data_IF_187150394713
#
_entry.id   IF_187150394713
#
_cell.length_a   1.000
_cell.length_b   1.000
_cell.length_c   1.000
_cell.angle_alpha   90.00
_cell.angle_beta   90.00
_cell.angle_gamma   90.00
#
_symmetry.space_group_name_H-M   'P 1'
#
loop_
_entity.id
_entity.type
_entity.pdbx_description
1 polymer ?
#
# COMPACT_ATOMS: atom_id res chain seq x y z
N UNK A 1 2.60 -15.70 22.99
CA UNK A 1 2.82 -14.54 22.38
C UNK A 1 3.58 -15.00 20.69
N UNK A 2 3.27 -13.83 19.90
CA UNK A 2 3.61 -14.81 18.71
C UNK A 2 4.84 -14.51 18.19
N UNK A 3 5.18 -15.85 17.29
CA UNK A 3 6.57 -16.53 17.26
C UNK A 3 6.83 -15.04 16.11
N UNK A 4 8.15 -14.62 16.76
CA UNK A 4 8.93 -13.78 15.80
C UNK A 4 9.35 -14.49 14.71
N UNK A 5 9.27 -15.87 14.60
CA UNK A 5 9.83 -16.59 13.84
C UNK A 5 9.95 -16.29 11.43
N UNK A 6 8.42 -15.59 11.81
CA UNK A 6 7.97 -15.61 10.31
C UNK A 6 8.01 -14.54 9.67
N UNK A 7 8.50 -13.38 10.05
CA UNK A 7 9.20 -12.42 9.27
C UNK A 7 10.26 -11.79 9.16
N UNK A 8 10.71 -11.28 8.25
CA UNK A 8 11.80 -10.61 7.51
C UNK A 8 12.19 -9.53 8.81
N UNK A 9 13.79 -9.32 9.16
CA UNK A 9 13.92 -8.08 10.24
C UNK A 9 13.45 -6.30 9.79
N UNK A 10 13.54 -6.22 7.94
CA UNK A 10 13.32 -5.19 7.76
C UNK A 10 11.60 -4.84 7.48
N UNK A 11 10.71 -6.07 8.02
CA UNK A 11 9.46 -6.00 7.73
C UNK A 11 9.04 -5.78 9.95
N UNK A 12 9.93 -6.07 10.15
CA UNK A 12 9.42 -5.82 11.80
C UNK A 12 9.37 -4.60 12.50
N UNK A 13 9.87 -3.59 11.86
CA UNK A 13 9.43 -2.20 12.34
C UNK A 13 9.32 -1.21 11.30
N UNK A 14 8.10 -0.74 11.00
CA UNK A 14 7.68 0.13 10.15
C UNK A 14 8.49 1.71 10.42
N UNK A 15 9.08 2.02 8.65
CA UNK A 15 10.31 3.06 8.63
C UNK A 15 9.63 4.16 8.99
N UNK A 16 10.07 5.39 10.24
CA UNK A 16 9.39 6.38 11.19
C UNK A 16 8.72 6.95 10.18
N UNK A 17 8.71 7.76 8.44
CA UNK A 17 8.64 8.43 7.64
C UNK A 17 6.49 8.01 7.73
N UNK A 18 6.53 6.43 7.87
CA UNK A 18 5.24 5.78 7.54
C UNK A 18 4.33 6.03 8.69
N UNK A 19 3.85 6.96 8.89
CA UNK A 19 3.16 7.12 10.14
C UNK A 19 1.78 7.94 10.14
N UNK A 20 1.17 8.64 10.96
CA UNK A 20 -0.32 8.98 10.58
C UNK A 20 -0.18 10.37 10.21
N UNK A 21 0.36 10.94 10.15
CA UNK A 21 0.66 12.59 9.63
C UNK A 21 0.76 12.10 8.13
N UNK A 22 1.42 11.41 7.55
CA UNK A 22 1.99 10.41 6.42
C UNK A 22 0.84 10.16 5.65
N UNK A 23 0.07 9.17 6.54
CA UNK A 23 -1.08 8.37 6.08
C UNK A 23 -2.60 9.39 5.84
N UNK A 24 -2.53 10.22 6.90
CA UNK A 24 -3.74 11.40 6.99
C UNK A 24 -3.01 12.47 5.23
N UNK A 25 -2.25 12.56 4.86
CA UNK A 25 -2.05 13.12 3.84
C UNK A 25 -2.58 12.56 2.47
N UNK A 26 -2.32 11.37 2.82
CA UNK A 26 -2.61 10.30 1.22
C UNK A 26 -4.35 10.31 1.12
N UNK A 27 -4.87 10.42 2.35
CA UNK A 27 -6.61 9.81 2.75
C UNK A 27 -7.12 11.36 2.49
N UNK A 28 -6.48 12.57 2.96
CA UNK A 28 -7.31 13.45 2.67
C UNK A 28 -7.50 13.69 1.12
N UNK A 29 -6.00 13.32 0.25
CA UNK A 29 -6.13 13.61 -1.61
C UNK A 29 -7.42 12.41 -2.11
N UNK A 30 -7.09 11.39 -1.54
CA UNK A 30 -7.71 10.00 -1.89
C UNK A 30 -9.35 10.38 -1.87
N UNK A 31 -9.59 10.43 -0.76
CA UNK A 31 -11.19 10.89 -0.31
C UNK A 31 -11.44 12.25 -0.42
N UNK A 32 -10.96 13.19 -1.07
CA UNK A 32 -11.07 14.32 -1.24
C UNK A 32 -11.91 14.90 -0.59
N UNK A 33 -10.89 15.29 0.91
CA UNK A 33 -11.89 15.05 2.54
C UNK A 33 -10.65 15.94 3.41
N UNK A 34 -10.33 17.70 3.18
CA UNK A 34 -9.39 18.23 3.66
C UNK A 34 -9.65 18.34 5.21
N UNK A 35 -10.16 18.14 5.99
CA UNK A 35 -10.48 17.97 7.35
C UNK A 35 -10.43 16.69 7.88
N UNK A 36 -10.38 15.53 6.94
CA UNK A 36 -9.81 14.15 7.34
C UNK A 36 -8.80 14.06 8.18
N UNK A 37 -8.43 13.27 9.52
CA UNK A 37 -7.09 13.49 10.43
C UNK A 37 -7.55 11.83 10.92
N UNK A 38 -6.39 11.32 10.82
CA UNK A 38 -6.18 10.08 11.13
C UNK A 38 -5.78 10.18 13.01
N UNK A 39 -6.80 9.29 13.48
CA UNK A 39 -6.67 9.31 15.02
C UNK A 39 -5.63 7.92 15.43
N UNK A 40 -6.24 6.68 15.00
CA UNK A 40 -5.33 5.64 14.92
C UNK A 40 -4.47 4.84 13.68
N UNK A 41 -3.56 4.41 14.20
CA UNK A 41 -2.41 3.55 13.03
C UNK A 41 -2.34 2.60 13.51
N UNK A 42 -2.39 1.44 12.74
CA UNK A 42 -1.81 -0.13 13.39
C UNK A 42 -1.43 -0.55 11.67
N UNK A 43 0.75 -1.30 12.17
CA UNK A 43 1.12 -1.25 11.05
C UNK A 43 1.45 -2.65 11.36
N UNK A 44 1.76 -3.47 10.28
CA UNK A 44 2.05 -4.77 10.76
C UNK A 44 2.56 -5.12 9.09
N UNK A 45 3.58 -6.30 9.80
CA UNK A 45 4.08 -6.93 8.36
C UNK A 45 3.06 -7.70 7.64
N UNK A 46 3.09 -7.61 5.88
CA UNK A 46 1.85 -7.53 5.17
C UNK A 46 2.12 -9.38 4.81
N UNK A 47 3.77 -9.61 4.63
CA UNK A 47 3.87 -11.55 4.00
C UNK A 47 4.94 -12.21 5.08
N UNK A 48 4.88 -13.15 4.86
CA UNK A 48 5.44 -14.37 5.30
C UNK A 48 6.57 -14.01 5.03
N UNK A 49 7.94 -14.95 5.76
CA UNK A 49 9.49 -15.25 5.24
C UNK A 49 9.43 -15.89 4.17
N UNK A 50 10.08 -15.66 2.62
CA UNK A 50 10.39 -16.03 1.58
C UNK A 50 9.79 -15.45 0.42
N UNK A 51 8.41 -14.87 0.88
CA UNK A 51 7.84 -14.62 -0.71
C UNK A 51 7.95 -13.52 -1.19
N UNK A 52 9.51 -12.86 -0.19
CA UNK A 52 9.84 -11.17 -0.45
C UNK A 52 11.10 -10.82 -1.71
N UNK A 53 10.99 -11.19 -2.56
CA UNK A 53 12.42 -10.68 -3.98
C UNK A 53 12.11 -9.33 -4.20
N UNK A 54 11.17 -8.54 -4.29
CA UNK A 54 10.99 -7.31 -4.87
C UNK A 54 10.65 -5.88 -4.12
N UNK A 55 9.93 -5.63 -2.54
CA UNK A 55 9.66 -4.66 -1.93
C UNK A 55 9.22 -5.43 -0.90
N UNK A 56 9.55 -4.29 0.31
CA UNK A 56 8.56 -4.79 1.74
C UNK A 56 7.28 -4.02 1.24
N UNK A 57 6.65 -4.76 2.27
CA UNK A 57 5.30 -4.59 2.84
C UNK A 57 4.57 -4.57 3.89
N UNK A 58 3.78 -3.28 4.10
CA UNK A 58 3.43 -3.45 5.56
C UNK A 58 1.88 -3.37 5.05
N UNK A 59 0.86 -4.33 6.02
CA UNK A 59 -0.79 -4.24 6.31
C UNK A 59 -1.03 -3.07 7.67
N UNK A 60 -1.80 -2.23 6.95
CA UNK A 60 -1.87 -1.04 7.70
C UNK A 60 -3.38 -0.84 8.13
N UNK A 61 -3.69 -0.59 9.27
CA UNK A 61 -5.77 -0.45 9.04
C UNK A 61 -5.42 1.58 10.10
N UNK A 62 -5.98 2.31 9.29
CA UNK A 62 -6.09 3.97 9.66
C UNK A 62 -7.45 3.68 10.23
N UNK A 63 -7.70 4.44 11.56
CA UNK A 63 -9.10 5.20 12.35
C UNK A 63 -9.04 6.48 11.78
N UNK A 64 -10.20 6.81 11.12
CA UNK A 64 -9.95 8.23 10.81
C UNK A 64 -11.22 9.28 11.32
N UNK A 65 -10.71 10.41 11.21
CA UNK A 65 -12.17 10.92 11.67
C UNK A 65 -12.54 12.18 10.88
N UNK A 66 -14.23 12.50 10.51
CA UNK A 66 -13.91 13.35 9.21
C UNK A 66 -15.20 14.30 9.53
N UNK A 67 -16.15 15.70 9.37
CA UNK A 67 -17.09 16.46 9.42
C UNK A 67 -18.24 15.14 9.38
N UNK A 68 -18.21 13.69 8.56
CA UNK A 68 -19.15 12.96 8.67
C UNK A 68 -18.87 11.53 9.69
N UNK A 69 -17.83 11.92 10.64
CA UNK A 69 -18.03 10.81 12.19
C UNK A 69 -16.78 10.05 11.55
N UNK A 70 -16.49 9.04 11.91
CA UNK A 70 -15.79 8.01 12.36
C UNK A 70 -15.57 6.91 11.50
N UNK A 71 -14.13 6.68 10.68
CA UNK A 71 -14.34 5.51 9.88
C UNK A 71 -12.97 4.67 9.83
N UNK A 72 -12.93 3.87 8.94
CA UNK A 72 -11.51 2.66 9.42
C UNK A 72 -11.26 2.17 7.52
N UNK A 73 -9.97 2.53 7.41
CA UNK A 73 -9.54 2.03 5.69
C UNK A 73 -8.37 1.42 6.31
N UNK A 74 -8.76 0.01 5.93
CA UNK A 74 -7.01 -1.11 5.50
C UNK A 74 -6.54 -1.10 4.32
N UNK A 75 -5.34 -0.91 4.69
CA UNK A 75 -4.34 -0.53 3.58
C UNK A 75 -3.62 -1.49 3.44
N UNK A 76 -3.19 -2.15 1.75
CA UNK A 76 -1.53 -2.42 1.88
C UNK A 76 -0.46 -1.29 1.22
N UNK A 77 0.87 -1.29 2.00
CA UNK A 77 1.79 -0.41 1.54
C UNK A 77 3.17 -1.19 1.27
N UNK A 78 3.46 -1.12 -0.31
CA UNK A 78 4.95 -1.45 -0.51
C UNK A 78 5.78 0.19 -1.05
N UNK A 79 6.69 -0.71 -0.29
CA UNK A 79 7.89 0.47 -0.29
C UNK A 79 9.29 -0.31 -0.88
N UNK A 80 10.46 0.64 -0.55
CA UNK A 80 11.84 0.11 -0.26
C UNK A 80 12.04 -0.31 0.68
N UNK A 81 12.91 -1.27 0.72
CA UNK A 81 13.68 -0.90 2.42
C UNK A 81 14.58 0.12 2.39
N UNK A 82 14.63 0.55 4.18
CA UNK A 82 15.38 1.86 4.51
C UNK A 82 16.98 1.13 5.02
N UNK A 83 16.84 0.10 5.34
CA UNK A 83 18.35 -0.79 5.65
C UNK A 83 19.07 -0.45 4.22
N UNK A 84 20.41 0.17 4.41
CA UNK A 84 21.29 0.01 3.42
C UNK A 84 21.82 -1.73 3.48
N UNK A 85 22.02 -2.22 2.01
CA UNK A 85 22.92 -3.64 1.64
C UNK A 85 22.18 -3.92 0.77
N UNK A 86 22.44 -5.11 0.05
CA UNK A 86 22.33 -5.68 -1.30
C UNK A 86 21.44 -5.57 -1.73
N UNK A 87 19.75 -6.05 -0.61
CA UNK A 87 18.49 -5.61 -1.35
C UNK A 87 18.14 -4.39 -1.42
N UNK A 88 18.32 -3.56 -1.15
CA UNK A 88 17.93 -2.26 -1.11
C UNK A 88 18.96 -1.61 -2.87
N UNK A 89 20.12 -1.67 -2.91
CA UNK A 89 21.08 -1.68 -4.03
C UNK A 89 20.56 -2.53 -5.48
N UNK A 90 20.22 -3.67 -5.22
CA UNK A 90 19.90 -4.42 -6.28
C UNK A 90 18.30 -3.53 -6.79
N UNK A 91 17.32 -3.20 -5.69
CA UNK A 91 16.04 -3.04 -6.20
C UNK A 91 16.09 -1.49 -6.38
N UNK A 92 17.28 -0.21 -5.69
CA UNK A 92 17.10 0.92 -6.56
C UNK A 92 17.71 0.70 -7.78
N UNK A 93 18.37 -0.16 -8.23
CA UNK A 93 18.98 -0.28 -9.96
C UNK A 93 17.71 -0.79 -10.69
N UNK A 94 16.44 -1.11 -10.11
CA UNK A 94 15.58 -2.07 -10.61
C UNK A 94 14.55 -1.00 -11.08
N UNK A 95 13.43 -1.01 -12.41
CA UNK A 95 12.08 -0.44 -12.60
C UNK A 95 11.39 -0.95 -11.93
N UNK A 96 11.31 -1.78 -10.67
CA UNK A 96 10.12 -2.59 -10.80
C UNK A 96 8.83 -1.73 -9.98
N UNK A 97 8.82 -0.45 -9.20
CA UNK A 97 7.63 -0.01 -8.57
C UNK A 97 7.65 1.18 -9.35
N UNK A 98 8.56 1.49 -10.96
CA UNK A 98 7.85 2.63 -12.45
C UNK A 98 7.40 2.05 -12.85
N UNK A 99 7.07 -0.04 -13.23
CA UNK A 99 6.36 -0.78 -13.61
C UNK A 99 5.26 -0.76 -13.28
N UNK A 100 5.13 -1.17 -11.96
CA UNK A 100 4.02 -1.88 -10.77
C UNK A 100 2.71 -0.58 -11.15
N UNK A 101 3.73 0.65 -10.52
CA UNK A 101 2.72 1.95 -10.87
C UNK A 101 1.86 2.06 -11.99
N UNK A 102 2.73 1.96 -13.10
CA UNK A 102 1.74 1.80 -14.74
C UNK A 102 0.83 0.64 -14.91
N UNK A 103 0.76 -0.33 -14.48
CA UNK A 103 0.38 -1.37 -13.78
C UNK A 103 -1.31 -0.73 -13.66
N UNK A 104 -0.84 -0.59 -12.53
CA UNK A 104 -2.06 -0.33 -11.75
C UNK A 104 -3.09 1.68 -12.00
N UNK A 105 -1.92 2.23 -12.50
CA UNK A 105 -2.55 3.43 -12.53
C UNK A 105 -3.24 3.67 -14.30
N UNK A 106 -2.92 2.58 -15.42
CA UNK A 106 -2.77 2.50 -16.71
C UNK A 106 -3.20 1.08 -17.80
N UNK A 107 -2.66 0.60 -17.10
CA UNK A 107 -2.71 -0.96 -17.87
C UNK A 107 -4.06 -1.47 -17.67
N UNK A 108 -4.57 -1.88 -16.30
CA UNK A 108 -5.27 -2.53 -15.73
C UNK A 108 -6.46 -1.42 -15.50
N UNK A 109 -6.91 -0.48 -15.35
CA UNK A 109 -7.89 0.21 -15.60
C UNK A 109 -8.22 0.45 -17.32
N UNK A 110 -7.36 0.33 -18.09
CA UNK A 110 -7.63 0.36 -19.47
C UNK A 110 -8.31 -1.37 -20.09
N UNK A 111 -7.44 -1.98 -19.47
CA UNK A 111 -8.24 -3.77 -19.58
C UNK A 111 -9.40 -3.84 -18.94
N UNK A 112 -9.85 -3.19 -17.89
CA UNK A 112 -11.65 -2.70 -17.38
C UNK A 112 -12.16 -2.10 -17.87
N UNK A 113 -11.74 -1.17 -18.51
CA UNK A 113 -12.68 -0.71 -19.35
C UNK A 113 -13.04 -1.28 -20.96
N UNK A 114 -11.91 -1.65 -21.47
CA UNK A 114 -12.37 -2.37 -22.47
C UNK A 114 -13.46 -3.85 -22.40
N UNK A 115 -13.28 -4.98 -20.81
CA UNK A 115 -13.87 -5.69 -20.70
C UNK A 115 -15.52 -5.13 -20.42
N UNK A 116 -15.65 -3.82 -19.96
CA UNK A 116 -17.30 -3.37 -19.45
C UNK A 116 -17.54 -2.90 -20.91
N UNK A 117 -17.13 -2.55 -21.77
CA UNK A 117 -17.57 -2.27 -23.17
C UNK A 117 -17.72 -3.22 -23.89
N UNK A 118 -17.27 -4.87 -23.48
CA UNK A 118 -17.42 -6.04 -24.38
C UNK A 118 -18.94 -6.30 -22.89
N UNK A 119 -19.41 -5.69 -22.38
CA UNK A 119 -20.50 -6.00 -21.78
C UNK A 119 -19.70 -7.25 -20.25
N UNK A 120 -18.32 -7.20 -19.43
CA UNK A 120 -17.87 -7.93 -18.74
C UNK A 120 -17.77 -6.89 -17.94
N UNK A 121 -18.20 -7.12 -16.80
CA UNK A 121 -18.03 -6.60 -15.30
C UNK A 121 -16.91 -6.85 -14.49
N UNK A 122 -16.09 -7.59 -14.61
CA UNK A 122 -15.22 -8.01 -13.68
C UNK A 122 -14.28 -7.70 -13.24
N UNK A 123 -13.56 -7.22 -12.14
CA UNK A 123 -13.00 -6.14 -11.16
C UNK A 123 -11.35 -6.81 -11.39
N UNK A 124 -10.57 -6.40 -11.96
CA UNK A 124 -8.69 -6.91 -12.05
C UNK A 124 -7.99 -6.14 -11.12
N UNK A 125 -8.58 -5.02 -10.84
CA UNK A 125 -7.79 -4.79 -9.51
C UNK A 125 -7.99 -4.15 -8.52
N UNK A 126 -6.88 -3.88 -6.97
CA UNK A 126 -7.57 -3.23 -6.06
C UNK A 126 -7.50 -1.41 -6.69
N UNK A 127 -8.07 -0.79 -5.77
CA UNK A 127 -7.91 0.67 -6.13
C UNK A 127 -6.05 0.94 -5.66
N UNK A 128 -5.92 1.97 -6.39
CA UNK A 128 -4.14 2.22 -5.33
C UNK A 128 -4.58 3.83 -5.02
N UNK A 129 -4.45 3.71 -4.01
CA UNK A 129 -4.49 4.67 -2.80
C UNK A 129 -3.74 5.81 -3.45
N UNK A 130 -2.75 5.63 -3.00
CA UNK A 130 -1.29 6.43 -3.54
C UNK A 130 -0.53 5.54 -4.07
N UNK A 131 0.68 6.77 -4.65
CA UNK A 131 1.68 6.16 -5.44
C UNK A 131 3.12 6.85 -5.46
N UNK A 132 4.19 7.33 -5.25
CA UNK A 132 5.18 8.13 -5.50
C UNK A 132 6.31 7.16 -5.74
N UNK A 133 7.44 8.23 -6.61
CA UNK A 133 8.35 7.66 -7.08
C UNK A 133 9.65 8.22 -6.11
N UNK A 134 9.23 9.76 -5.90
CA UNK A 134 10.18 10.96 -5.20
C UNK A 134 9.50 11.49 -4.01
N UNK A 135 9.73 11.40 -2.85
CA UNK A 135 11.33 11.18 -2.12
C UNK A 135 11.38 9.62 -2.23
N UNK A 136 10.58 8.67 -1.95
CA UNK A 136 10.25 7.41 -1.56
C UNK A 136 9.33 6.73 -3.06
N UNK A 137 10.00 5.82 -2.77
CA UNK A 137 9.28 4.65 -4.01
C UNK A 137 8.07 4.19 -3.08
N UNK A 138 6.75 4.36 -3.25
CA UNK A 138 6.04 3.63 -2.61
C UNK A 138 4.56 3.62 -3.40
N UNK A 139 3.96 2.54 -2.97
CA UNK A 139 2.65 2.66 -3.49
C UNK A 139 1.33 1.90 -2.25
N UNK A 140 0.71 2.59 -2.61
CA UNK A 140 -0.47 1.93 -1.41
C UNK A 140 -1.65 1.74 -1.85
N UNK A 141 -2.67 0.37 -1.74
CA UNK A 141 -3.68 -0.03 -2.29
C UNK A 141 -4.72 -0.06 -1.36
N UNK A 142 -5.70 -0.03 -1.30
CA UNK A 142 -6.88 -0.65 -0.50
C UNK A 142 -6.46 -2.53 0.13
N UNK A 143 -6.63 -2.82 1.63
CA UNK A 143 -6.45 -4.31 1.37
C UNK A 143 -8.07 -4.64 1.48
N UNK A 144 -8.12 -5.95 1.05
CA UNK A 144 -9.19 -6.33 0.52
C UNK A 144 -9.54 -7.70 1.24
N UNK A 145 -8.37 -8.50 1.73
CA UNK A 145 -8.05 -9.43 3.17
C UNK A 145 -9.71 -9.09 3.93
N UNK A 146 -9.61 -8.20 4.59
CA UNK A 146 -10.32 -8.29 5.43
C UNK A 146 -12.49 -8.29 5.06
N UNK A 147 -12.59 -8.30 3.76
CA UNK A 147 -13.42 -8.23 2.95
C UNK A 147 -14.10 -9.47 2.50
N UNK A 148 -12.87 -10.57 3.03
CA UNK A 148 -13.43 -11.72 2.43
C UNK A 148 -12.71 -12.14 1.17
N UNK A 149 -11.91 -11.56 0.43
CA UNK A 149 -11.43 -11.44 -0.49
C UNK A 149 -10.11 -12.22 -0.75
N UNK A 150 -9.48 -13.73 -0.49
CA UNK A 150 -8.22 -13.45 -1.19
C UNK A 150 -7.84 -14.02 -2.27
#
# INVERSE_FOLDING_TARGET
MPDTEQFNADELEAPAWLNAQFITDVLRTYEKCPDLQVTDLKITPASAQGDHYASVMFRTTAEYTTSMGKFCKPLIIKTMPEQEGHKKDMLSDSHFFSTEIKAYTTALPEFERILREAGDGTKLFVPCVYHSLEPRQVIIFEDLVPQGRA
#
